data_IF_759254571514
#
_entry.id   IF_759254571514
#
_cell.length_a   1.000
_cell.length_b   1.000
_cell.length_c   1.000
_cell.angle_alpha   90.00
_cell.angle_beta   90.00
_cell.angle_gamma   90.00
#
_symmetry.space_group_name_H-M   'P 1'
#
loop_
_entity.id
_entity.type
_entity.pdbx_description
1 polymer ?
#
# COMPACT_ATOMS: atom_id res chain seq x y z
N UNK A 1 7.71 4.76 34.14
CA UNK A 1 7.99 3.75 33.34
C UNK A 1 8.24 4.26 32.11
N UNK A 2 9.49 4.18 30.75
CA UNK A 2 9.29 4.55 29.71
C UNK A 2 8.75 3.84 28.89
N UNK A 3 8.05 4.72 27.89
CA UNK A 3 7.39 4.17 26.31
C UNK A 3 8.42 3.55 25.75
N UNK A 4 7.37 2.73 24.59
CA UNK A 4 8.21 1.93 23.56
C UNK A 4 7.32 2.79 22.52
N UNK A 5 7.80 4.11 21.80
CA UNK A 5 7.03 4.36 20.40
C UNK A 5 7.03 3.03 19.49
N UNK A 6 5.90 3.04 18.55
CA UNK A 6 6.04 2.27 17.71
C UNK A 6 5.21 2.24 16.69
N UNK A 7 5.66 2.81 15.23
CA UNK A 7 4.92 3.61 14.09
C UNK A 7 4.90 2.37 13.18
N UNK A 8 3.56 2.03 12.79
CA UNK A 8 3.20 1.56 11.25
C UNK A 8 3.17 2.49 10.01
N UNK A 9 4.02 2.75 9.41
CA UNK A 9 4.20 3.35 8.14
C UNK A 9 3.32 1.92 6.74
N UNK A 10 2.46 2.52 6.65
CA UNK A 10 1.38 1.86 6.25
C UNK A 10 1.45 2.51 4.68
N UNK A 11 1.66 1.41 3.53
CA UNK A 11 1.28 1.57 1.71
C UNK A 11 -0.35 1.62 1.72
N UNK A 12 -0.87 2.47 1.32
CA UNK A 12 -2.38 2.40 0.62
C UNK A 12 -2.80 2.81 -0.34
N UNK A 13 -1.67 2.82 -1.01
CA UNK A 13 -1.30 3.32 -2.61
C UNK A 13 -2.98 2.01 -3.38
N UNK A 14 -3.07 2.41 -4.68
CA UNK A 14 -3.92 1.72 -5.44
C UNK A 14 -3.48 0.01 -5.60
N UNK A 15 -2.22 -0.57 -5.45
CA UNK A 15 -1.68 -1.30 -6.10
C UNK A 15 -1.73 -2.38 -4.81
N UNK A 16 -2.17 -1.88 -3.76
CA UNK A 16 -2.45 -2.27 -2.29
C UNK A 16 -4.12 -2.82 -2.32
N UNK A 17 -5.00 -2.39 -2.91
CA UNK A 17 -6.58 -2.50 -3.38
C UNK A 17 -6.65 -4.04 -3.39
N UNK A 18 -7.94 -4.63 -2.47
CA UNK A 18 -8.43 -5.79 -3.10
C UNK A 18 -7.85 -7.00 -1.46
N UNK A 19 -7.21 -7.94 -1.63
CA UNK A 19 -6.72 -8.82 -0.95
C UNK A 19 -5.42 -8.06 -0.04
N UNK A 20 -4.38 -7.70 -0.43
CA UNK A 20 -3.52 -6.69 0.16
C UNK A 20 -4.13 -5.81 1.15
N UNK A 21 -4.69 -4.97 1.10
CA UNK A 21 -5.56 -4.06 1.64
C UNK A 21 -6.15 -4.30 2.72
N UNK A 22 -7.20 -5.76 2.80
CA UNK A 22 -7.74 -6.39 3.35
C UNK A 22 -6.95 -7.24 4.48
N UNK A 23 -5.34 -8.02 4.44
CA UNK A 23 -4.80 -8.53 4.82
C UNK A 23 -3.78 -7.55 5.72
N UNK A 24 -3.94 -6.13 5.38
CA UNK A 24 -3.24 -5.11 6.19
C UNK A 24 -3.38 -4.84 7.09
N UNK A 25 -5.09 -4.41 6.91
CA UNK A 25 -6.00 -4.34 8.16
C UNK A 25 -6.74 -5.57 8.71
N UNK A 26 -6.59 -6.55 8.85
CA UNK A 26 -6.86 -7.65 9.30
C UNK A 26 -5.86 -7.93 10.61
N UNK A 27 -4.44 -7.66 9.39
CA UNK A 27 -3.20 -7.81 10.40
C UNK A 27 -2.93 -6.99 11.63
N UNK A 28 -3.16 -5.36 11.34
CA UNK A 28 -3.43 -4.35 12.16
C UNK A 28 -4.22 -4.67 13.07
N UNK A 29 -5.21 -5.40 13.13
CA UNK A 29 -5.91 -5.32 14.20
C UNK A 29 -5.71 -6.92 15.09
N UNK A 30 -4.95 -7.63 14.36
CA UNK A 30 -4.80 -9.02 14.87
C UNK A 30 -3.57 -8.46 15.81
N UNK A 31 -2.09 -7.70 15.62
CA UNK A 31 -1.36 -6.79 16.21
C UNK A 31 -1.95 -6.22 17.73
N UNK A 32 -2.62 -5.07 17.32
CA UNK A 32 -3.45 -4.67 18.36
C UNK A 32 -3.74 -5.66 19.14
N UNK A 33 -4.60 -6.37 18.53
CA UNK A 33 -5.48 -7.30 19.72
C UNK A 33 -4.82 -8.62 20.38
N UNK A 34 -3.70 -8.62 20.03
CA UNK A 34 -2.61 -9.19 21.26
C UNK A 34 -1.40 -8.71 21.76
N UNK A 35 -1.34 -7.70 21.46
CA UNK A 35 -0.85 -6.42 22.22
C UNK A 35 -1.74 -6.30 23.66
N UNK A 36 -2.28 -5.87 23.09
CA UNK A 36 -3.66 -5.74 24.17
C UNK A 36 -3.49 -6.79 25.19
N UNK A 37 -3.18 -8.40 25.06
CA UNK A 37 -3.18 -9.53 25.82
C UNK A 37 -1.67 -9.68 26.59
N UNK A 38 -1.10 -8.57 26.62
CA UNK A 38 0.64 -9.07 27.01
C UNK A 38 0.27 -7.38 28.33
N UNK A 39 0.43 -7.93 29.17
CA UNK A 39 0.83 -7.09 30.38
C UNK A 39 2.04 -6.17 30.36
N UNK A 40 2.74 -6.49 30.08
CA UNK A 40 3.72 -5.61 29.81
C UNK A 40 3.95 -4.26 28.37
N UNK A 41 3.25 -4.85 27.17
CA UNK A 41 2.90 -4.36 26.25
C UNK A 41 1.87 -3.31 26.33
N UNK A 42 0.79 -3.65 27.53
CA UNK A 42 -0.39 -2.99 27.49
C UNK A 42 0.23 -1.88 28.42
N UNK A 43 1.26 -1.53 29.12
CA UNK A 43 1.79 -0.77 29.98
C UNK A 43 3.03 0.27 29.12
N UNK A 44 3.51 -0.51 28.10
CA UNK A 44 5.15 0.64 27.83
C UNK A 44 4.52 0.84 26.15
N UNK A 45 3.85 -0.17 25.23
CA UNK A 45 3.88 -0.02 23.84
C UNK A 45 3.04 1.42 23.39
N UNK A 46 2.70 2.24 22.59
CA UNK A 46 2.48 3.62 22.26
C UNK A 46 2.25 3.23 20.67
N UNK A 47 1.35 3.29 19.93
CA UNK A 47 1.18 3.03 18.68
C UNK A 47 0.94 4.32 17.76
N UNK A 48 1.04 4.40 16.90
CA UNK A 48 0.84 5.38 15.82
C UNK A 48 1.26 4.65 14.24
N UNK A 49 0.04 4.94 13.87
CA UNK A 49 -0.50 4.62 11.81
C UNK A 49 0.08 5.92 10.98
N UNK A 50 0.77 5.91 10.17
CA UNK A 50 1.09 6.76 9.41
C UNK A 50 0.63 5.86 8.14
N UNK A 51 -0.02 6.52 7.65
CA UNK A 51 -0.91 5.97 6.00
C UNK A 51 0.35 7.11 4.62
N UNK A 52 0.13 6.08 3.55
CA UNK A 52 0.84 7.09 2.55
C UNK A 52 0.47 6.29 1.20
N UNK A 53 -0.20 7.32 0.22
CA UNK A 53 -0.41 6.97 -0.86
C UNK A 53 0.10 8.13 -1.57
N UNK A 54 -0.87 8.50 -2.74
CA UNK A 54 -0.04 9.73 -3.37
C UNK A 54 0.22 10.61 -2.52
N UNK A 55 -0.30 10.84 -1.22
CA UNK A 55 0.14 11.86 -0.09
C UNK A 55 0.48 10.91 1.36
N UNK A 56 1.65 11.29 2.50
CA UNK A 56 1.01 10.50 3.68
C UNK A 56 0.73 11.63 4.59
N UNK A 57 0.08 10.61 5.63
CA UNK A 57 -0.51 11.74 6.79
C UNK A 57 -0.51 10.61 7.91
N UNK A 58 -0.48 11.28 9.06
CA UNK A 58 -0.81 10.35 10.39
C UNK A 58 -2.62 10.18 10.67
N UNK A 59 -3.04 9.18 10.43
CA UNK A 59 -4.35 8.82 10.70
C UNK A 59 -4.57 8.60 11.91
N UNK A 60 -3.53 7.74 12.68
CA UNK A 60 -3.66 7.64 14.32
C UNK A 60 -2.44 8.28 14.87
N UNK A 61 -2.50 9.19 15.91
CA UNK A 61 -1.27 9.54 16.14
C UNK A 61 -0.30 8.82 17.39
N UNK A 62 0.85 9.14 18.24
CA UNK A 62 1.40 8.42 19.13
C UNK A 62 -0.02 8.21 20.33
N UNK A 63 -0.37 6.91 20.22
CA UNK A 63 -1.39 6.74 21.17
C UNK A 63 -1.25 5.11 22.40
N UNK A 64 -1.31 5.06 23.43
CA UNK A 64 -1.31 3.91 24.37
C UNK A 64 -2.23 2.83 24.02
N UNK A 65 -1.52 1.93 23.63
CA UNK A 65 -2.18 0.45 23.03
C UNK A 65 -3.99 0.13 23.61
N UNK A 66 -4.07 0.39 24.80
CA UNK A 66 -5.41 0.39 25.85
C UNK A 66 -6.60 1.28 25.00
N UNK A 67 -5.82 2.74 24.64
CA UNK A 67 -6.75 3.37 24.02
C UNK A 67 -6.67 3.67 22.64
N UNK A 68 -6.05 2.14 21.67
CA UNK A 68 -5.65 2.58 20.10
C UNK A 68 -6.65 1.80 19.53
N UNK A 69 -7.41 2.86 18.66
CA UNK A 69 -8.35 1.99 17.84
C UNK A 69 -8.03 1.38 16.45
N UNK A 70 -8.32 0.43 15.66
CA UNK A 70 -7.42 0.17 14.56
C UNK A 70 -8.56 1.29 13.57
N UNK A 71 -7.74 2.03 12.64
CA UNK A 71 -8.27 2.72 11.77
C UNK A 71 -8.76 1.69 10.49
N UNK A 72 -9.91 2.96 9.83
CA UNK A 72 -10.14 2.16 8.47
C UNK A 72 -8.55 2.76 7.56
N UNK A 73 -8.23 2.20 7.19
CA UNK A 73 -6.81 2.32 6.23
C UNK A 73 -7.59 3.12 4.49
N UNK A 74 -7.17 4.32 4.53
CA UNK A 74 -7.25 4.80 2.79
C UNK A 74 -7.31 4.32 1.87
N UNK A 75 -7.34 4.73 0.61
CA UNK A 75 -7.00 4.07 -1.00
C UNK A 75 -6.69 5.43 -1.24
N UNK A 76 -5.33 5.65 -1.80
CA UNK A 76 -5.18 6.78 -2.86
C UNK A 76 -4.19 6.18 -3.80
N UNK A 77 -4.15 7.49 -4.90
CA UNK A 77 -3.27 7.28 -6.17
C UNK A 77 -2.36 7.53 -5.85
N UNK A 78 -0.94 6.81 -6.43
CA UNK A 78 0.39 6.63 -6.46
C UNK A 78 0.98 6.04 -5.28
N UNK A 79 2.47 6.44 -4.76
CA UNK A 79 3.05 5.60 -3.42
C UNK A 79 4.00 7.04 -3.53
N UNK A 80 4.02 7.88 -2.32
CA UNK A 80 4.60 8.67 -2.29
C UNK A 80 5.62 8.67 -0.87
N UNK A 81 6.81 7.73 -0.91
CA UNK A 81 7.77 6.86 0.29
C UNK A 81 8.32 7.96 0.72
N UNK A 82 8.87 8.90 0.21
CA UNK A 82 9.42 10.23 0.41
C UNK A 82 8.60 11.05 1.37
N UNK A 83 7.24 11.46 0.87
CA UNK A 83 6.44 12.10 1.34
C UNK A 83 5.98 11.15 2.99
N UNK A 84 5.86 9.56 2.98
CA UNK A 84 5.95 8.96 3.91
C UNK A 84 7.11 9.14 4.94
N UNK A 85 8.60 9.19 4.77
CA UNK A 85 9.70 9.44 5.24
C UNK A 85 9.65 10.91 5.93
N UNK A 86 9.22 11.37 5.34
CA UNK A 86 9.25 13.17 6.28
C UNK A 86 7.85 13.17 7.18
N UNK A 87 6.60 12.73 7.05
CA UNK A 87 6.06 12.68 8.15
C UNK A 87 6.59 11.90 8.87
N UNK A 88 7.06 10.51 8.91
CA UNK A 88 7.19 9.98 10.19
C UNK A 88 8.49 10.53 10.80
N UNK A 89 9.73 11.03 10.08
CA UNK A 89 10.30 11.91 10.52
C UNK A 89 10.13 13.41 11.76
N UNK A 90 8.46 13.85 11.35
CA UNK A 90 8.18 14.81 11.78
C UNK A 90 7.48 14.00 13.22
N UNK A 91 6.64 12.98 13.17
CA UNK A 91 6.10 12.48 14.36
C UNK A 91 7.18 11.52 14.84
N UNK A 92 8.51 11.27 14.92
CA UNK A 92 9.61 11.37 15.99
C UNK A 92 9.81 11.84 16.14
N UNK A 93 10.23 13.06 15.74
CA UNK A 93 11.08 14.36 16.67
C UNK A 93 10.13 15.17 17.52
N UNK A 94 8.55 15.09 17.60
CA UNK A 94 7.39 15.74 17.87
C UNK A 94 6.74 14.49 18.67
N UNK A 95 6.77 13.47 18.96
CA UNK A 95 6.23 12.56 20.30
C UNK A 95 7.40 11.98 20.23
N UNK A 96 8.47 11.39 20.36
CA UNK A 96 9.33 10.81 20.66
C UNK A 96 10.05 11.74 22.36
N UNK A 97 10.20 11.18 23.62
CA UNK A 97 10.67 11.86 24.35
C UNK A 97 12.12 11.52 24.50
N UNK A 98 13.33 12.32 24.35
CA UNK A 98 14.69 11.99 24.33
C UNK A 98 14.91 11.75 25.71
N UNK A 99 15.53 11.21 26.52
CA UNK A 99 16.33 11.04 27.72
C UNK A 99 17.13 12.42 28.03
N UNK A 100 16.95 13.05 29.32
CA UNK A 100 17.59 14.72 29.84
C UNK A 100 18.10 13.98 31.15
N UNK A 101 18.93 14.82 31.46
CA UNK A 101 19.58 14.66 32.53
C UNK A 101 18.54 14.55 34.09
N UNK A 102 17.00 14.84 33.63
CA UNK A 102 16.51 14.78 34.98
C UNK A 102 15.67 13.71 34.71
N UNK A 103 15.32 13.30 33.07
CA UNK A 103 13.98 11.87 33.45
C UNK A 103 15.04 11.18 32.01
N UNK A 104 14.29 9.89 32.37
CA UNK A 104 14.58 8.93 31.17
C UNK A 104 13.51 9.13 30.31
N UNK A 105 13.86 9.40 28.84
CA UNK A 105 12.97 9.47 27.68
C UNK A 105 12.60 8.12 27.27
N UNK A 106 12.10 8.23 26.14
CA UNK A 106 11.12 7.09 25.38
C UNK A 106 12.38 5.55 25.30
N UNK A 107 11.76 4.73 24.91
CA UNK A 107 12.59 3.49 24.70
C UNK A 107 12.70 4.45 22.83
N UNK A 108 13.95 3.48 22.31
CA UNK A 108 14.20 3.77 20.72
C UNK A 108 12.76 2.83 20.28
N UNK A 109 12.70 3.50 19.18
CA UNK A 109 11.38 4.09 18.72
C UNK A 109 11.14 2.35 17.52
N UNK A 110 10.10 1.48 16.92
CA UNK A 110 10.62 1.19 16.65
C UNK A 110 9.37 0.82 15.32
N UNK A 111 10.09 0.64 13.83
CA UNK A 111 9.35 1.22 12.90
C UNK A 111 8.49 0.52 12.23
N UNK A 112 7.49 -0.38 11.69
CA UNK A 112 7.44 -1.53 10.50
C UNK A 112 6.47 0.02 9.43
N UNK A 113 7.54 -0.71 8.07
CA UNK A 113 7.07 0.58 6.90
C UNK A 113 6.34 -1.00 5.61
N UNK A 114 5.21 -1.14 5.73
CA UNK A 114 5.29 -1.71 4.60
C UNK A 114 4.46 -1.33 3.47
N UNK A 115 4.89 -1.82 1.98
CA UNK A 115 4.58 -1.36 0.92
C UNK A 115 4.68 -2.54 -0.40
N UNK A 116 3.91 -2.71 -1.03
CA UNK A 116 4.08 -3.48 -2.13
C UNK A 116 4.41 -3.19 -3.82
N UNK A 117 5.04 -1.82 -3.53
CA UNK A 117 5.26 -1.11 -4.61
C UNK A 117 6.34 -0.21 -4.54
N UNK A 118 6.36 0.43 -6.33
CA UNK A 118 7.87 1.04 -6.42
C UNK A 118 7.42 2.75 -6.19
N UNK A 119 8.21 3.61 -5.07
CA UNK A 119 7.99 4.72 -5.08
C UNK A 119 7.14 5.67 -6.14
N UNK A 120 6.67 6.39 -6.08
CA UNK A 120 6.05 7.33 -7.27
C UNK A 120 6.48 8.55 -7.50
N UNK A 121 7.52 9.41 -5.91
CA UNK A 121 7.90 10.29 -5.77
C UNK A 121 9.19 10.66 -6.08
N UNK A 122 10.53 11.35 -5.59
CA UNK A 122 11.94 11.60 -5.94
C UNK A 122 12.07 11.33 -4.01
N UNK A 123 12.80 10.30 -3.74
CA UNK A 123 12.82 9.82 -2.41
C UNK A 123 14.52 10.01 -1.74
N UNK A 124 14.77 10.23 -3.05
CA UNK A 124 16.69 10.69 -2.90
C UNK A 124 16.65 11.87 -1.57
N UNK A 125 16.43 13.15 -1.57
CA UNK A 125 16.44 13.71 -0.54
C UNK A 125 16.16 13.49 1.12
N UNK A 126 14.53 12.64 1.14
CA UNK A 126 14.58 11.96 2.43
C UNK A 126 15.06 10.86 2.67
N UNK A 127 15.28 10.07 1.85
CA UNK A 127 16.19 8.76 2.04
C UNK A 127 17.96 9.40 3.08
N UNK A 128 18.24 10.31 2.15
CA UNK A 128 19.49 10.74 2.67
C UNK A 128 19.87 11.17 4.01
N UNK A 129 18.11 12.11 4.50
CA UNK A 129 18.35 12.63 5.61
C UNK A 129 17.95 11.42 6.64
N UNK A 130 16.92 10.63 6.36
CA UNK A 130 16.32 9.41 7.10
C UNK A 130 18.10 8.59 7.44
N UNK A 131 19.04 8.46 6.73
CA UNK A 131 20.77 7.91 7.09
C UNK A 131 21.13 8.78 8.07
N UNK A 132 21.48 9.95 7.19
CA UNK A 132 22.40 10.99 8.04
C UNK A 132 21.95 11.18 9.81
N UNK A 133 20.37 10.93 10.16
CA UNK A 133 19.82 11.91 10.80
C UNK A 133 19.20 10.67 12.04
N UNK A 134 18.23 9.36 11.62
CA UNK A 134 17.18 8.68 11.83
C UNK A 134 17.96 7.42 11.87
N UNK A 135 18.64 6.63 11.02
CA UNK A 135 18.92 5.06 11.34
C UNK A 135 19.45 4.62 11.72
N UNK A 136 20.50 5.41 12.62
CA UNK A 136 20.95 4.76 14.22
C UNK A 136 19.67 5.25 15.33
N UNK A 137 18.83 6.25 15.22
CA UNK A 137 18.19 5.91 16.94
C UNK A 137 16.86 5.06 16.41
N UNK A 138 16.72 4.87 14.94
CA UNK A 138 15.74 4.08 15.16
C UNK A 138 15.57 2.59 14.53
N UNK A 139 15.00 1.50 15.06
CA UNK A 139 14.53 0.58 14.85
C UNK A 139 13.44 0.18 13.77
N UNK A 140 14.05 0.46 12.16
CA UNK A 140 13.04 0.29 11.19
C UNK A 140 13.01 -0.93 10.57
N UNK A 141 11.79 -1.55 10.15
CA UNK A 141 12.04 -3.33 9.72
C UNK A 141 10.79 -2.47 8.46
N UNK A 142 11.90 -3.06 7.62
CA UNK A 142 10.77 -2.86 5.99
C UNK A 142 10.59 -3.86 5.28
N UNK A 143 9.20 -4.09 5.46
CA UNK A 143 8.70 -5.24 4.70
C UNK A 143 7.89 -4.90 3.25
N UNK A 144 8.70 -5.50 1.71
CA UNK A 144 8.14 -5.46 0.54
C UNK A 144 7.09 -7.34 0.77
N UNK A 145 5.91 -6.07 0.35
CA UNK A 145 4.45 -7.10 0.42
C UNK A 145 4.71 -7.58 -1.46
N UNK A 146 4.53 -9.27 -1.49
CA UNK A 146 4.48 -9.54 -2.88
C UNK A 146 6.03 -9.51 -3.53
N UNK A 147 5.55 -9.70 -4.79
CA UNK A 147 6.70 -9.85 -6.04
C UNK A 147 7.29 -8.69 -6.47
N UNK A 148 6.36 -7.85 -6.42
CA UNK A 148 6.46 -6.01 -7.18
C UNK A 148 7.51 -5.30 -6.41
N UNK A 149 7.35 -5.39 -5.00
CA UNK A 149 8.31 -4.89 -4.16
C UNK A 149 9.34 -4.19 -4.52
N UNK A 150 9.85 -3.25 -4.17
CA UNK A 150 11.14 -2.20 -4.21
C UNK A 150 11.75 -2.68 -3.48
N UNK A 151 12.58 -3.94 -2.81
CA UNK A 151 13.30 -4.53 -2.32
C UNK A 151 14.74 -2.88 -2.22
N UNK A 152 14.95 -2.70 -3.26
CA UNK A 152 16.68 -1.88 -3.43
C UNK A 152 16.04 -0.66 -2.51
N UNK A 153 15.09 0.31 -2.99
CA UNK A 153 14.63 1.35 -2.21
C UNK A 153 14.58 0.87 -0.36
N UNK A 154 14.09 0.17 -0.29
CA UNK A 154 14.07 -0.42 1.31
C UNK A 154 15.34 -0.75 2.07
N UNK A 155 15.88 -1.22 1.25
CA UNK A 155 17.29 -1.85 1.30
C UNK A 155 18.26 -0.16 1.96
N UNK A 156 18.14 0.65 1.22
CA UNK A 156 19.17 1.79 1.49
C UNK A 156 18.49 2.75 2.95
N UNK A 157 17.14 2.13 3.25
CA UNK A 157 16.61 2.64 4.23
C UNK A 157 16.67 2.07 5.95
N UNK A 158 17.08 0.52 5.86
CA UNK A 158 17.60 -0.16 6.76
C UNK A 158 18.16 -1.69 5.94
N UNK A 159 19.06 -2.51 7.26
CA UNK A 159 19.60 -3.77 6.77
C UNK A 159 18.39 -4.99 7.17
N UNK A 160 17.56 -4.52 8.22
CA UNK A 160 16.12 -5.02 8.61
C UNK A 160 15.12 -4.94 7.46
N UNK A 161 15.11 -5.31 6.46
CA UNK A 161 14.75 -5.40 5.23
C UNK A 161 13.87 -7.38 4.82
N UNK A 162 12.48 -7.40 4.67
CA UNK A 162 11.54 -8.91 5.14
C UNK A 162 10.77 -8.43 3.15
N UNK A 163 11.01 -9.81 2.55
CA UNK A 163 10.59 -9.60 1.58
C UNK A 163 9.32 -10.81 1.80
N UNK A 164 7.77 -10.48 2.12
CA UNK A 164 6.15 -11.40 2.08
C UNK A 164 6.24 -11.62 0.82
N UNK A 165 6.13 -13.03 0.64
CA UNK A 165 5.63 -13.65 -0.34
C UNK A 165 4.68 -14.55 0.29
N UNK A 166 3.09 -14.45 0.17
CA UNK A 166 2.43 -15.70 0.76
C UNK A 166 2.64 -17.09 -0.84
N UNK A 167 3.32 -17.57 0.45
CA UNK A 167 3.57 -19.43 -0.14
C UNK A 167 2.54 -20.65 0.38
N UNK A 168 1.87 -20.41 1.10
CA UNK A 168 1.15 -21.30 2.25
C UNK A 168 0.18 -20.41 2.57
N UNK A 169 -1.11 -20.79 2.84
CA UNK A 169 -2.25 -20.37 3.90
C UNK A 169 -1.86 -19.91 5.33
N UNK A 170 -2.06 -19.32 5.57
CA UNK A 170 -1.37 -18.76 7.11
C UNK A 170 -0.15 -18.02 7.49
N UNK A 171 0.51 -18.14 6.07
CA UNK A 171 1.96 -16.97 6.71
C UNK A 171 1.95 -15.99 6.75
N UNK A 172 0.87 -14.95 6.50
CA UNK A 172 0.49 -13.59 6.65
C UNK A 172 0.64 -14.39 8.21
N UNK A 173 -0.67 -14.89 9.04
CA UNK A 173 -0.50 -14.65 10.50
C UNK A 173 0.88 -15.20 11.42
N UNK A 174 1.73 -15.74 10.75
CA UNK A 174 2.73 -15.99 11.08
C UNK A 174 3.98 -15.44 11.09
N UNK A 175 4.06 -14.28 10.47
CA UNK A 175 4.23 -12.96 10.24
C UNK A 175 3.81 -11.91 10.93
N UNK A 176 2.44 -11.73 11.03
CA UNK A 176 2.30 -10.40 12.03
C UNK A 176 2.27 -11.25 13.35
N UNK A 177 2.51 -12.86 13.52
CA UNK A 177 2.70 -13.39 14.92
C UNK A 177 4.44 -12.73 15.67
N UNK A 178 4.97 -12.60 14.55
CA UNK A 178 6.37 -12.29 14.85
C UNK A 178 6.61 -10.86 14.84
N UNK A 179 5.57 -10.04 14.10
CA UNK A 179 5.61 -8.53 14.29
C UNK A 179 5.06 -8.37 16.04
N UNK A 180 4.00 -8.94 16.60
CA UNK A 180 3.44 -8.57 18.06
C UNK A 180 4.86 -9.01 18.79
N UNK A 181 5.43 -10.24 18.53
CA UNK A 181 6.32 -10.64 19.46
C UNK A 181 7.90 -10.00 19.13
N UNK A 182 8.05 -9.57 18.35
CA UNK A 182 9.03 -8.32 18.02
C UNK A 182 8.54 -7.31 19.45
N UNK A 183 7.68 -6.76 19.22
CA UNK A 183 7.32 -5.25 19.77
C UNK A 183 7.07 -5.88 21.09
N UNK A 184 6.78 -7.39 21.98
CA UNK A 184 7.04 -7.46 22.90
C UNK A 184 8.15 -7.60 23.56
N UNK A 185 8.92 -8.64 22.85
CA UNK A 185 10.30 -8.31 22.69
C UNK A 185 11.05 -7.18 23.23
N UNK A 186 10.92 -5.73 22.56
CA UNK A 186 11.24 -4.97 22.21
C UNK A 186 10.95 -4.21 23.72
N UNK A 187 9.43 -4.10 24.55
CA UNK A 187 8.67 -3.57 25.23
C UNK A 187 9.47 -4.23 26.42
N UNK A 188 10.27 -5.60 26.62
CA UNK A 188 10.55 -6.12 27.58
C UNK A 188 11.98 -6.16 27.86
N UNK A 189 12.76 -5.53 26.69
CA UNK A 189 14.48 -5.64 26.79
C UNK A 189 14.91 -4.61 27.41
N UNK A 190 14.84 -4.41 28.45
CA UNK A 190 16.25 -3.45 29.36
C UNK A 190 17.38 -3.09 28.42
N UNK A 191 17.82 -2.82 27.21
CA UNK A 191 18.76 -2.39 26.32
C UNK A 191 19.82 -3.28 26.24
N UNK A 192 19.05 -4.60 25.56
CA UNK A 192 20.24 -5.96 25.02
C UNK A 192 19.72 -5.98 23.77
N UNK A 193 20.13 -6.34 22.76
CA UNK A 193 20.12 -5.73 21.49
C UNK A 193 19.59 -6.89 20.48
N UNK A 194 18.91 -7.89 21.35
CA UNK A 194 19.07 -9.48 20.57
C UNK A 194 17.22 -9.35 20.18
N UNK A 195 17.11 -8.84 18.47
CA UNK A 195 15.37 -9.31 18.30
C UNK A 195 15.40 -10.90 18.15
N UNK A 196 14.45 -11.32 18.77
CA UNK A 196 13.83 -12.45 18.42
C UNK A 196 14.24 -13.00 17.28
N UNK A 197 15.38 -14.16 16.94
CA UNK A 197 16.06 -14.67 16.01
C UNK A 197 14.38 -15.33 15.23
N UNK A 198 14.28 -14.77 14.44
CA UNK A 198 13.66 -15.88 13.01
C UNK A 198 14.53 -17.02 12.55
N UNK A 199 14.22 -18.17 12.63
CA UNK A 199 14.80 -19.26 12.55
C UNK A 199 14.48 -18.73 10.48
N UNK A 200 16.24 -18.18 9.86
CA UNK A 200 16.57 -17.78 8.55
C UNK A 200 16.09 -19.08 7.62
N UNK A 201 14.83 -19.76 7.67
CA UNK A 201 14.38 -20.85 6.57
C UNK A 201 13.29 -20.09 6.01
N UNK A 202 14.15 -19.92 4.42
CA UNK A 202 13.17 -19.10 3.37
C UNK A 202 12.30 -17.85 3.34
N UNK A 203 12.83 -17.19 3.04
CA UNK A 203 12.41 -15.90 2.02
C UNK A 203 12.82 -15.52 0.86
N UNK A 204 12.42 -16.07 -0.21
CA UNK A 204 13.35 -15.76 -1.68
C UNK A 204 13.59 -14.84 -1.74
N UNK A 205 14.52 -14.14 -1.31
CA UNK A 205 15.37 -12.65 -2.05
C UNK A 205 15.81 -13.18 -3.36
N UNK A 206 14.94 -12.31 -4.03
CA UNK A 206 15.01 -11.79 -5.52
C UNK A 206 15.83 -10.20 -5.88
N UNK A 207 16.82 -10.79 -6.09
CA UNK A 207 17.41 -9.19 -6.32
C UNK A 207 17.69 -8.67 -7.41
N UNK A 208 16.39 -7.56 -7.21
CA UNK A 208 16.11 -6.54 -7.78
C UNK A 208 17.46 -5.90 -8.66
N UNK A 209 17.20 -6.03 -10.57
CA UNK A 209 18.64 -5.83 -11.23
C UNK A 209 18.50 -4.25 -10.78
N UNK A 210 18.91 -3.56 -11.41
CA UNK A 210 19.03 -2.20 -11.13
C UNK A 210 18.51 -1.77 -12.21
N UNK A 211 17.13 -1.33 -12.17
CA UNK A 211 16.25 -0.51 -13.20
C UNK A 211 15.68 0.95 -12.98
N UNK A 212 16.50 1.28 -14.28
CA UNK A 212 15.49 2.72 -13.88
C UNK A 212 14.31 3.30 -13.33
N UNK A 213 14.31 4.38 -12.26
CA UNK A 213 13.07 4.74 -11.84
C UNK A 213 11.60 5.12 -13.17
N UNK A 214 10.95 4.10 -12.98
CA UNK A 214 9.61 4.20 -13.69
C UNK A 214 8.52 4.63 -12.78
N UNK A 215 7.88 5.61 -13.44
CA UNK A 215 6.72 6.42 -12.84
C UNK A 215 5.72 5.71 -11.79
N UNK A 216 5.10 4.18 -12.63
CA UNK A 216 4.25 3.81 -12.60
C UNK A 216 4.61 1.93 -12.04
N UNK A 217 3.75 1.50 -12.00
CA UNK A 217 3.91 0.28 -11.30
C UNK A 217 3.61 -0.92 -12.95
N UNK A 218 4.94 -1.65 -13.15
CA UNK A 218 4.60 -2.76 -14.42
C UNK A 218 4.04 -3.83 -13.70
N UNK A 219 3.76 -4.23 -12.80
CA UNK A 219 2.88 -5.58 -12.50
C UNK A 219 1.36 -5.32 -12.46
N UNK A 220 1.15 -4.12 -11.84
CA UNK A 220 -0.34 -3.76 -11.97
C UNK A 220 -0.98 -2.62 -12.59
N UNK A 221 -1.76 -2.64 -13.09
CA UNK A 221 -2.63 -1.68 -13.78
C UNK A 221 -3.72 -0.97 -12.92
N UNK A 222 -4.10 0.15 -12.41
CA UNK A 222 -5.43 0.40 -11.55
C UNK A 222 -6.06 1.84 -12.60
N UNK A 223 -7.28 1.55 -12.91
CA UNK A 223 -8.05 2.24 -13.39
C UNK A 223 -9.25 3.00 -12.72
N UNK A 224 -9.54 4.44 -12.28
CA UNK A 224 -10.40 4.74 -11.92
C UNK A 224 -11.92 4.83 -12.47
N UNK A 225 -12.77 4.67 -12.37
CA UNK A 225 -14.49 4.91 -12.50
C UNK A 225 -14.82 5.45 -11.48
N UNK A 226 -16.34 6.18 -12.26
CA UNK A 226 -17.28 6.69 -11.30
C UNK A 226 -18.69 5.98 -11.60
N UNK A 227 -19.36 5.52 -11.15
CA UNK A 227 -20.87 4.73 -11.67
C UNK A 227 -22.05 5.82 -11.77
N UNK A 228 -22.78 5.27 -13.05
CA UNK A 228 -23.56 6.25 -13.58
C UNK A 228 -24.55 6.94 -12.87
N UNK A 229 -25.14 5.75 -11.91
CA UNK A 229 -26.28 5.65 -11.42
C UNK A 229 -26.37 6.15 -9.76
N UNK A 230 -24.91 5.76 -8.80
CA UNK A 230 -25.11 6.35 -7.38
C UNK A 230 -24.04 7.33 -7.68
N UNK A 231 -23.26 7.83 -8.80
CA UNK A 231 -21.85 8.43 -8.55
C UNK A 231 -21.14 8.45 -7.99
N UNK A 232 -20.61 7.21 -7.27
CA UNK A 232 -19.51 6.87 -6.00
C UNK A 232 -18.60 6.12 -7.36
N UNK A 233 -17.17 6.63 -6.90
CA UNK A 233 -16.02 6.19 -7.35
C UNK A 233 -16.03 4.63 -7.37
N UNK A 234 -15.21 4.41 -8.28
CA UNK A 234 -14.69 2.40 -7.80
C UNK A 234 -13.26 2.58 -8.86
N UNK A 235 -12.13 1.56 -8.70
CA UNK A 235 -11.31 0.93 -8.88
C UNK A 235 -11.16 0.04 -9.18
N UNK A 236 -10.80 -0.07 -10.73
CA UNK A 236 -10.35 -1.35 -11.29
C UNK A 236 -9.13 -1.92 -11.54
N UNK A 237 -8.26 -3.36 -11.01
CA UNK A 237 -7.32 -3.50 -10.49
C UNK A 237 -6.91 -4.17 -11.64
N UNK A 238 -6.08 -4.41 -12.48
CA UNK A 238 -5.50 -5.83 -12.99
C UNK A 238 -4.15 -6.06 -12.99
N UNK A 239 -4.09 -7.03 -12.84
CA UNK A 239 -2.37 -7.52 -12.71
C UNK A 239 -1.91 -8.54 -14.17
N UNK A 240 -0.47 -8.50 -13.69
CA UNK A 240 0.13 -8.96 -14.86
C UNK A 240 0.12 -10.71 -14.34
N UNK A 241 0.02 -11.84 -15.32
CA UNK A 241 0.16 -13.06 -14.98
C UNK A 241 1.18 -13.28 -14.40
N UNK A 242 1.52 -14.05 -13.24
CA UNK A 242 3.14 -14.59 -12.91
C UNK A 242 3.59 -15.90 -14.11
N UNK A 243 4.66 -15.19 -14.56
CA UNK A 243 5.66 -15.69 -15.90
C UNK A 243 6.14 -17.12 -15.81
N UNK A 244 5.64 -17.74 -14.87
CA UNK A 244 6.38 -18.82 -14.82
C UNK A 244 5.14 -19.99 -14.70
N UNK A 245 4.88 -20.55 -15.71
CA UNK A 245 3.77 -22.07 -15.81
C UNK A 245 4.61 -22.67 -16.60
N UNK A 246 5.74 -23.34 -15.33
CA UNK A 246 6.41 -24.70 -15.79
C UNK A 246 5.89 -26.03 -16.96
N UNK A 247 5.94 -25.88 -17.96
CA UNK A 247 5.34 -27.04 -18.74
C UNK A 247 4.43 -27.03 -19.94
N UNK A 248 4.58 -25.46 -20.59
CA UNK A 248 3.44 -26.03 -21.93
C UNK A 248 4.41 -24.71 -22.71
N UNK A 249 4.80 -25.33 -23.91
CA UNK A 249 5.25 -24.42 -24.89
C UNK A 249 4.38 -23.91 -25.70
N UNK A 250 3.49 -22.46 -25.12
CA UNK A 250 2.98 -21.41 -25.61
C UNK A 250 3.63 -20.31 -25.23
N UNK A 251 3.96 -19.68 -26.57
CA UNK A 251 4.00 -17.98 -26.37
C UNK A 251 3.22 -17.18 -25.67
N UNK A 252 3.17 -16.91 -24.76
CA UNK A 252 1.84 -16.49 -23.64
C UNK A 252 2.34 -15.16 -23.97
N UNK A 253 1.76 -14.08 -24.04
CA UNK A 253 1.87 -12.56 -24.74
C UNK A 253 2.18 -12.23 -23.30
N UNK A 254 3.04 -12.00 -22.96
CA UNK A 254 3.39 -11.69 -21.27
C UNK A 254 3.18 -10.34 -21.22
N UNK A 255 3.22 -9.17 -22.20
CA UNK A 255 2.84 -7.81 -22.08
C UNK A 255 1.33 -7.73 -21.24
N UNK A 256 0.41 -8.72 -20.89
CA UNK A 256 -0.71 -7.94 -21.33
C UNK A 256 -1.70 -8.90 -19.39
N UNK A 257 -2.66 -7.71 -19.26
CA UNK A 257 -2.63 -7.69 -17.64
C UNK A 257 -4.35 -8.33 -17.48
N UNK A 258 -4.36 -8.96 -16.53
CA UNK A 258 -5.90 -9.67 -16.20
C UNK A 258 -6.72 -8.96 -15.74
N UNK A 259 -8.01 -8.67 -15.53
CA UNK A 259 -8.67 -8.17 -14.15
C UNK A 259 -8.56 -9.36 -13.13
N UNK A 260 -8.10 -8.34 -12.00
CA UNK A 260 -7.90 -8.61 -10.37
C UNK A 260 -9.43 -8.66 -9.92
N UNK A 261 -9.81 -7.39 -10.31
CA UNK A 261 -11.15 -7.17 -9.82
C UNK A 261 -11.69 -5.82 -9.74
N UNK A 262 -12.95 -5.15 -9.29
CA UNK A 262 -13.32 -4.17 -9.40
C UNK A 262 -14.10 -3.64 -7.79
N UNK A 263 -13.21 -2.55 -7.41
CA UNK A 263 -13.70 -2.18 -6.02
C UNK A 263 -13.90 -0.89 -5.69
N UNK A 264 -15.25 -0.92 -5.11
CA UNK A 264 -15.58 0.27 -4.67
C UNK A 264 -14.57 1.07 -3.33
N UNK A 265 -14.50 2.55 -3.99
CA UNK A 265 -13.95 3.41 -3.08
C UNK A 265 -14.81 4.58 -2.76
N UNK A 266 -14.36 5.14 -1.69
CA UNK A 266 -15.21 6.73 -1.37
C UNK A 266 -14.23 7.96 -1.98
N UNK A 267 -15.14 8.95 -1.82
CA UNK A 267 -14.86 10.42 -2.23
C UNK A 267 -13.39 10.69 -1.87
N UNK A 268 -13.20 10.63 -0.54
CA UNK A 268 -11.64 10.10 0.13
C UNK A 268 -10.49 10.19 -0.68
N UNK A 269 -10.74 9.15 -1.39
CA UNK A 269 -9.69 8.74 -2.38
C UNK A 269 -8.87 9.55 -3.22
N UNK A 270 -9.42 10.79 -3.74
CA UNK A 270 -9.34 11.88 -4.57
C UNK A 270 -8.63 12.69 -3.55
N UNK A 271 -8.50 12.61 -2.17
CA UNK A 271 -7.84 13.38 -0.91
C UNK A 271 -6.67 13.22 -0.72
N UNK A 272 -6.26 11.69 -0.70
CA UNK A 272 -5.77 10.66 -0.72
C UNK A 272 -4.43 10.14 -1.61
N UNK A 273 -4.68 11.06 -2.92
CA UNK A 273 -4.33 11.07 -4.80
C UNK A 273 -3.15 11.87 -4.97
N UNK A 274 -2.08 11.56 -5.50
CA UNK A 274 -1.41 13.03 -5.91
C UNK A 274 -2.39 13.82 -6.98
N UNK A 275 -2.10 15.06 -7.01
CA UNK A 275 -2.72 15.64 -7.55
C UNK A 275 -2.07 16.40 -8.86
N UNK A 276 -0.90 15.79 -9.03
CA UNK A 276 0.32 15.91 -10.11
C UNK A 276 -0.89 14.62 -11.24
N UNK A 277 -1.42 15.49 -12.42
CA UNK A 277 -2.36 14.94 -13.56
C UNK A 277 -0.73 13.68 -14.18
N UNK A 278 -0.99 12.54 -14.37
CA UNK A 278 0.06 11.78 -15.09
C UNK A 278 -1.15 11.61 -16.24
N UNK A 279 -0.10 11.69 -17.53
CA UNK A 279 -0.23 11.56 -18.97
C UNK A 279 -0.04 10.35 -19.04
N UNK A 280 0.06 9.06 -17.98
CA UNK A 280 0.30 7.60 -18.13
C UNK A 280 -1.04 7.24 -18.85
N UNK A 281 -1.08 6.32 -19.76
CA UNK A 281 -1.70 5.75 -20.94
C UNK A 281 -1.43 4.11 -20.94
N UNK A 282 -2.66 3.18 -20.77
CA UNK A 282 -2.68 1.84 -21.41
C UNK A 282 -3.71 1.71 -22.28
N UNK A 283 -2.86 1.05 -23.23
CA UNK A 283 -4.03 0.66 -24.31
C UNK A 283 -4.70 -0.32 -23.84
N UNK A 284 -6.48 0.00 -24.53
CA UNK A 284 -7.03 -1.19 -24.39
C UNK A 284 -7.03 -3.40 -24.44
N UNK A 285 -5.80 -2.74 -25.67
CA UNK A 285 -5.64 -4.07 -26.14
C UNK A 285 -4.44 -5.04 -24.68
N UNK A 286 -3.71 -4.15 -24.18
CA UNK A 286 -3.35 -5.39 -22.96
C UNK A 286 -4.09 -5.62 -21.73
N UNK A 287 -5.29 -5.17 -22.09
CA UNK A 287 -6.03 -5.37 -20.66
C UNK A 287 -7.03 -6.60 -21.38
N UNK A 288 -7.24 -7.35 -20.14
CA UNK A 288 -8.33 -8.50 -20.11
C UNK A 288 -9.13 -8.99 -19.59
N UNK A 289 -10.54 -8.97 -19.79
CA UNK A 289 -11.70 -8.58 -18.70
C UNK A 289 -12.33 -7.33 -18.52
N UNK A 290 -13.25 -7.20 -18.55
CA UNK A 290 -14.21 -6.27 -18.62
C UNK A 290 -15.36 -6.51 -17.32
N UNK A 291 -15.03 -5.94 -15.81
CA UNK A 291 -15.70 -6.13 -14.60
C UNK A 291 -17.02 -5.26 -14.69
N UNK A 292 -17.90 -5.75 -14.09
CA UNK A 292 -19.41 -4.92 -13.33
C UNK A 292 -19.07 -3.94 -12.83
N UNK A 293 -19.82 -3.20 -12.69
CA UNK A 293 -19.56 -1.86 -11.67
C UNK A 293 -19.65 -2.60 -10.12
N UNK A 294 -19.05 -2.27 -9.34
CA UNK A 294 -19.61 -2.81 -7.92
C UNK A 294 -20.62 -1.89 -7.02
N UNK A 295 -20.97 -0.36 -7.61
CA UNK A 295 -22.17 -0.39 -6.86
C UNK A 295 -23.50 -0.27 -7.23
N UNK A 296 -23.84 -0.60 -8.36
CA UNK A 296 -25.07 -0.87 -8.80
C UNK A 296 -25.19 -2.11 -9.65
N UNK A 297 -24.21 -2.74 -10.21
CA UNK A 297 -24.70 -4.57 -10.62
C UNK A 297 -24.35 -3.68 -12.52
N UNK A 298 -24.49 -2.50 -13.19
CA UNK A 298 -24.05 -2.48 -14.55
C UNK A 298 -23.08 -3.26 -14.80
N UNK A 299 -23.44 -4.07 -16.31
CA UNK A 299 -22.66 -5.21 -16.94
C UNK A 299 -20.88 -4.63 -17.22
N UNK A 300 -20.98 -3.10 -17.35
CA UNK A 300 -19.49 -2.88 -17.92
C UNK A 300 -18.98 -1.92 -16.78
N UNK A 301 -18.09 -1.42 -16.22
CA UNK A 301 -17.58 -0.55 -15.58
C UNK A 301 -16.44 0.02 -16.52
N UNK A 302 -16.41 -0.48 -17.45
CA UNK A 302 -15.41 0.47 -18.71
C UNK A 302 -15.72 0.70 -19.85
N UNK A 303 -16.67 2.14 -19.38
CA UNK A 303 -17.07 2.76 -20.68
C UNK A 303 -16.33 4.50 -20.50
N UNK A 304 -15.63 4.56 -21.21
CA UNK A 304 -14.64 5.84 -21.92
C UNK A 304 -16.30 7.21 -22.74
N UNK A 305 -15.65 8.11 -21.09
CA UNK A 305 -16.24 9.33 -22.01
C UNK A 305 -15.27 10.45 -22.61
N UNK A 306 -16.10 10.82 -23.81
CA UNK A 306 -15.13 12.47 -23.82
C UNK A 306 -14.55 13.20 -23.24
N UNK A 307 -14.75 12.79 -21.86
CA UNK A 307 -14.05 13.87 -20.90
C UNK A 307 -12.91 12.75 -20.16
N UNK A 308 -12.50 11.89 -20.88
CA UNK A 308 -11.12 10.53 -20.35
C UNK A 308 -11.44 10.02 -19.05
N UNK A 309 -12.42 10.14 -18.84
CA UNK A 309 -12.51 9.37 -17.46
C UNK A 309 -13.94 7.76 -17.67
N UNK A 310 -13.88 6.90 -17.05
CA UNK A 310 -14.01 5.97 -17.19
C UNK A 310 -15.49 6.23 -16.25
N UNK A 311 -16.74 5.15 -16.99
CA UNK A 311 -18.17 5.41 -16.42
C UNK A 311 -18.46 3.63 -16.51
N UNK A 312 -19.54 3.33 -15.66
CA UNK A 312 -20.42 1.74 -15.91
C UNK A 312 -21.22 2.51 -16.52
N UNK A 313 -21.43 1.19 -17.29
CA UNK A 313 -23.26 1.47 -18.42
C UNK A 313 -23.90 -0.30 -18.72
N UNK A 314 -24.85 -0.58 -19.06
CA UNK A 314 -25.52 -1.76 -18.66
C UNK A 314 -25.83 -2.04 -20.11
N UNK A 315 -24.89 -2.23 -21.30
CA UNK A 315 -25.42 -2.65 -22.48
C UNK A 315 -25.63 -1.15 -23.36
N UNK A 316 -25.89 -1.09 -24.21
CA UNK A 316 -26.08 0.20 -25.18
C UNK A 316 -27.30 0.78 -24.66
N UNK A 317 -26.85 2.30 -24.17
CA UNK A 317 -27.13 2.85 -23.41
C UNK A 317 -27.01 4.58 -23.51
N UNK A 318 -28.01 5.18 -22.90
CA UNK A 318 -28.16 6.66 -23.24
C UNK A 318 -27.58 7.07 -21.76
N UNK A 319 -26.54 7.84 -21.30
CA UNK A 319 -25.53 7.75 -19.64
C UNK A 319 -25.20 9.09 -19.72
N UNK A 320 -25.69 9.75 -18.33
CA UNK A 320 -25.12 11.11 -18.16
C UNK A 320 -23.87 10.90 -17.71
N UNK A 321 -22.52 11.30 -18.37
CA UNK A 321 -21.48 11.10 -17.27
C UNK A 321 -21.70 11.32 -16.31
N UNK A 322 -20.96 10.96 -14.98
CA UNK A 322 -20.87 11.15 -13.68
C UNK A 322 -19.82 11.93 -13.66
N UNK A 323 -19.32 12.78 -14.14
CA UNK A 323 -17.69 13.48 -14.21
C UNK A 323 -18.42 14.64 -14.90
N UNK A 324 -18.49 15.06 -16.32
CA UNK A 324 -18.86 16.13 -16.36
C UNK A 324 -20.29 16.48 -17.05
N UNK A 325 -21.17 15.59 -16.66
CA UNK A 325 -22.48 15.41 -17.17
C UNK A 325 -22.99 16.10 -18.21
N UNK A 326 -22.01 15.67 -19.25
CA UNK A 326 -22.36 15.25 -20.52
C UNK A 326 -23.67 14.45 -20.84
N UNK A 327 -24.87 13.69 -22.01
CA UNK A 327 -24.93 13.05 -22.15
C UNK A 327 -24.45 12.27 -23.36
N UNK A 328 -24.33 10.91 -23.30
CA UNK A 328 -23.79 10.44 -24.00
C UNK A 328 -24.40 9.09 -24.39
N UNK A 329 -24.38 8.32 -25.56
CA UNK A 329 -25.05 7.43 -26.09
C UNK A 329 -24.11 6.18 -26.43
N UNK A 330 -23.82 5.41 -25.95
CA UNK A 330 -23.27 4.09 -26.14
C UNK A 330 -23.49 3.49 -27.61
N UNK A 331 -22.91 3.01 -28.51
CA UNK A 331 -23.07 1.87 -29.19
C UNK A 331 -23.14 0.67 -29.19
N UNK A 332 -23.39 -0.60 -29.63
CA UNK A 332 -22.65 -1.85 -29.38
C UNK A 332 -21.42 -1.99 -30.70
N UNK A 333 -20.47 -1.70 -30.83
CA UNK A 333 -19.56 -1.72 -31.96
C UNK A 333 -18.04 -2.85 -31.92
N UNK A 334 -18.89 -3.70 -31.00
CA UNK A 334 -18.90 -5.10 -31.48
C UNK A 334 -17.11 -5.34 -30.85
N UNK A 335 -16.58 -4.03 -29.65
CA UNK A 335 -15.31 -4.69 -29.24
C UNK A 335 -13.98 -4.42 -30.14
N UNK A 336 -13.81 -4.05 -30.95
CA UNK A 336 -12.82 -3.96 -32.00
C UNK A 336 -11.88 -2.59 -31.93
N UNK A 337 -12.38 -1.53 -30.96
CA UNK A 337 -11.87 -0.43 -31.52
C UNK A 337 -10.41 0.06 -29.78
N UNK A 338 -9.27 -0.65 -30.61
CA UNK A 338 -8.51 -0.16 -28.70
C UNK A 338 -8.13 1.51 -28.90
N UNK A 339 -8.18 1.74 -27.92
CA UNK A 339 -8.11 3.07 -26.97
C UNK A 339 -7.26 3.13 -26.18
N UNK A 340 -6.69 4.24 -26.02
CA UNK A 340 -5.59 4.86 -25.20
C UNK A 340 -6.42 5.32 -23.53
N UNK A 341 -6.45 4.37 -22.34
CA UNK A 341 -7.02 4.99 -21.05
C UNK A 341 -5.96 5.48 -19.83
N UNK A 342 -6.47 6.52 -19.69
CA UNK A 342 -5.60 7.20 -18.34
C UNK A 342 -5.16 6.36 -17.68
N UNK A 343 -4.65 5.68 -16.76
CA UNK A 343 -4.17 4.64 -15.53
C UNK A 343 -3.45 5.30 -14.09
N UNK A 344 -3.71 4.77 -13.33
CA UNK A 344 -3.40 5.39 -11.66
C UNK A 344 -1.68 4.89 -11.50
N UNK A 345 -1.16 5.79 -10.87
CA UNK A 345 0.08 5.37 -10.60
C UNK A 345 0.77 4.71 -9.57
N UNK A 346 0.06 4.22 -8.53
CA UNK A 346 -0.15 2.73 -7.75
C UNK A 346 -0.10 1.40 -8.51
#
# INVERSE_FOLDING_TARGET
>A
MRRLPVFFVLDCSESMIGENLKKMTDGLQMIIGDLRKDPHALETAWVSVIAFAGVARTIVPLHEIASFYPPRLPVGGGTSLGAALRELTVQIDTQVRKTTHEAKGDWKPVVYLLTDGRPTDDTTAEVKRWKDHYASKVNLIAVGLGPSADLNTLRQLTENVMLFTESQEGDFTRFIKWITASVTAHSRSVGDDKQPELSQTEYIVRLAKDEPVKAYDENCVTLTGRCSKTRRPYLMKYERPPARISGLDFSLNLNSFNIAGCYPIDEDYFAWSDATATGLQVNTSELHGVPGCPHCGNASAFALCSCGKLLCIDGPDDVICPWCETGLSFSNDGGNTNFDVNRGRG
#
